data_IF_080761050067
#
_entry.id   IF_080761050067
#
_cell.length_a   1.000
_cell.length_b   1.000
_cell.length_c   1.000
_cell.angle_alpha   90.00
_cell.angle_beta   90.00
_cell.angle_gamma   90.00
#
_symmetry.space_group_name_H-M   'P 1'
#
loop_
_entity.id
_entity.type
_entity.pdbx_description
1 polymer ?
#
# COMPACT_ATOMS: atom_id res chain seq x y z
N UNK A 1 15.57 -21.94 -14.55
CA UNK A 1 15.17 -22.63 -13.13
C UNK A 1 13.70 -23.69 -13.50
N UNK A 2 13.16 -24.47 -13.62
CA UNK A 2 12.11 -24.77 -14.30
C UNK A 2 11.06 -25.06 -12.70
N UNK A 3 10.09 -24.26 -13.05
CA UNK A 3 8.98 -24.12 -12.55
C UNK A 3 8.14 -25.36 -11.54
N UNK A 4 8.15 -26.08 -10.64
CA UNK A 4 7.62 -26.92 -10.45
C UNK A 4 6.11 -26.70 -9.62
N UNK A 5 4.71 -26.98 -10.15
CA UNK A 5 3.86 -26.68 -9.73
C UNK A 5 3.47 -27.81 -9.08
N UNK A 6 3.22 -28.11 -8.05
CA UNK A 6 2.37 -29.13 -7.14
C UNK A 6 0.84 -29.18 -6.74
N UNK A 7 -0.05 -30.52 -7.04
CA UNK A 7 -1.45 -30.11 -6.76
C UNK A 7 -1.57 -30.72 -5.26
N UNK A 8 -0.45 -31.19 -4.99
CA UNK A 8 -0.37 -31.91 -3.64
C UNK A 8 -0.58 -31.40 -2.34
N UNK A 9 0.37 -29.84 -2.64
CA UNK A 9 0.77 -29.47 -1.69
C UNK A 9 -0.19 -28.03 -1.17
N UNK A 10 -0.87 -28.07 0.06
CA UNK A 10 -1.66 -27.03 0.31
C UNK A 10 -0.92 -26.02 1.66
N UNK A 11 -0.47 -25.14 0.91
CA UNK A 11 -0.35 -23.93 2.50
C UNK A 11 -1.14 -22.78 2.76
N UNK A 12 -1.53 -23.24 4.55
CA UNK A 12 -2.20 -22.17 4.54
C UNK A 12 -1.66 -20.93 5.43
N UNK A 13 -2.25 -19.76 5.02
CA UNK A 13 -2.03 -18.62 5.49
C UNK A 13 -2.93 -18.18 6.11
N UNK A 14 -2.47 -17.62 7.32
CA UNK A 14 -2.91 -16.66 8.33
C UNK A 14 -2.97 -15.33 7.63
N UNK A 15 -4.47 -15.06 7.31
CA UNK A 15 -4.62 -13.45 7.07
C UNK A 15 -4.20 -12.40 8.43
N UNK A 16 -3.64 -11.01 7.62
CA UNK A 16 -3.85 -10.24 9.22
C UNK A 16 -5.40 -9.86 9.43
N UNK A 17 -4.56 -10.08 11.15
CA UNK A 17 -6.44 -9.80 11.58
C UNK A 17 -6.01 -8.50 12.17
N UNK A 18 -5.03 -7.61 12.41
CA UNK A 18 -5.31 -6.26 13.05
C UNK A 18 -4.22 -5.09 12.45
N UNK A 19 -5.10 -3.92 11.96
CA UNK A 19 -4.18 -3.12 11.24
C UNK A 19 -2.89 -2.23 11.42
N UNK A 20 -2.27 -2.69 13.06
CA UNK A 20 -1.19 -2.68 13.03
C UNK A 20 -0.15 -3.64 12.06
N UNK A 21 -0.58 -4.95 12.03
CA UNK A 21 -0.09 -5.75 11.02
C UNK A 21 0.28 -5.62 9.75
N UNK A 22 -0.89 -4.87 9.24
CA UNK A 22 -1.56 -4.47 8.10
C UNK A 22 -0.29 -3.29 7.44
N UNK A 23 -0.33 -2.04 8.43
CA UNK A 23 0.85 -1.10 8.20
C UNK A 23 1.80 -1.50 8.42
N UNK A 24 2.73 -2.25 9.36
CA UNK A 24 3.84 -2.90 9.45
C UNK A 24 4.18 -3.68 7.71
N UNK A 25 3.27 -4.40 7.53
CA UNK A 25 3.46 -5.11 6.40
C UNK A 25 3.63 -3.72 5.11
N UNK A 26 2.54 -3.11 4.97
CA UNK A 26 2.61 -2.10 4.00
C UNK A 26 3.81 -0.94 3.80
N UNK A 27 4.29 -0.75 5.08
CA UNK A 27 5.51 0.21 5.09
C UNK A 27 7.14 -0.79 4.86
N UNK A 28 6.29 -1.84 5.26
CA UNK A 28 7.76 -2.89 4.71
C UNK A 28 7.52 -2.72 3.23
N UNK A 29 6.88 -2.71 2.30
CA UNK A 29 6.53 -3.05 0.48
C UNK A 29 6.96 -1.63 0.60
N UNK A 30 6.73 -0.89 0.71
CA UNK A 30 7.33 0.93 0.18
C UNK A 30 8.83 1.00 0.36
N UNK A 31 9.31 0.12 1.55
CA UNK A 31 10.57 0.34 1.86
C UNK A 31 11.74 -0.40 1.13
N UNK A 32 11.00 -1.93 0.45
CA UNK A 32 12.30 -2.73 -0.16
C UNK A 32 11.45 -2.16 -1.47
N UNK A 33 10.29 -1.66 -1.96
CA UNK A 33 10.29 -1.25 -3.41
C UNK A 33 11.28 -0.13 -3.49
N UNK A 34 11.51 0.89 -2.63
CA UNK A 34 12.83 1.76 -3.07
C UNK A 34 14.06 1.12 -3.77
N UNK A 35 14.40 -0.17 -2.48
CA UNK A 35 15.61 -0.66 -2.70
C UNK A 35 15.28 -1.32 -4.06
N UNK A 36 14.65 -2.13 -4.49
CA UNK A 36 14.36 -3.28 -5.55
C UNK A 36 15.03 -2.01 -7.00
N UNK A 37 13.89 -0.58 -6.51
CA UNK A 37 14.44 -0.29 -8.07
C UNK A 37 15.63 1.29 -8.20
N UNK A 38 15.99 1.65 -6.96
CA UNK A 38 17.33 2.04 -7.27
C UNK A 38 18.73 0.86 -7.50
N UNK A 39 18.23 -0.56 -7.61
CA UNK A 39 18.78 -1.33 -7.48
C UNK A 39 18.68 -1.76 -9.66
N UNK A 40 17.48 -1.52 -9.49
CA UNK A 40 16.73 -1.86 -10.70
C UNK A 40 15.72 -1.01 -11.65
N UNK A 41 16.42 0.00 -12.20
CA UNK A 41 15.32 1.37 -12.51
C UNK A 41 14.43 1.00 -13.61
N UNK A 42 14.68 0.05 -14.21
CA UNK A 42 13.92 -0.62 -15.26
C UNK A 42 12.20 -1.05 -14.67
N UNK A 43 12.38 -1.37 -13.30
CA UNK A 43 11.08 -1.90 -12.91
C UNK A 43 10.05 -1.20 -11.97
N UNK A 44 10.70 0.19 -12.34
CA UNK A 44 9.47 1.53 -11.78
C UNK A 44 8.85 1.24 -12.52
N UNK A 45 7.75 1.23 -11.74
CA UNK A 45 6.38 1.61 -12.43
C UNK A 45 5.52 3.23 -11.46
N UNK A 46 4.98 3.97 -12.67
CA UNK A 46 4.99 5.64 -12.24
C UNK A 46 3.52 5.16 -11.53
N UNK A 47 2.83 3.93 -11.37
CA UNK A 47 1.04 3.88 -10.59
C UNK A 47 1.55 3.83 -9.28
N UNK A 48 2.72 3.18 -8.84
CA UNK A 48 2.87 3.09 -7.54
C UNK A 48 3.12 4.53 -6.72
N UNK A 49 3.69 5.21 -7.82
CA UNK A 49 3.92 6.80 -7.00
C UNK A 49 2.33 7.86 -6.69
N UNK A 50 1.40 7.23 -7.47
CA UNK A 50 -0.08 8.15 -7.51
C UNK A 50 0.20 8.63 -6.09
N UNK A 51 -0.05 7.81 -5.43
CA UNK A 51 -0.38 8.13 -3.78
C UNK A 51 0.54 9.25 -3.30
N UNK A 52 1.92 9.09 -3.87
CA UNK A 52 3.02 9.96 -3.10
C UNK A 52 2.97 11.76 -3.99
N UNK A 53 2.32 11.52 -5.04
CA UNK A 53 2.13 12.40 -6.48
C UNK A 53 1.14 13.44 -5.58
N UNK A 54 0.07 12.71 -5.14
CA UNK A 54 -1.15 13.48 -4.64
C UNK A 54 -1.03 14.22 -3.73
N UNK A 55 -0.45 12.90 -2.32
CA UNK A 55 0.14 14.24 -1.08
C UNK A 55 0.89 15.11 -1.56
N UNK A 56 1.77 15.45 -2.08
CA UNK A 56 2.73 16.33 -2.98
C UNK A 56 1.79 17.56 -3.72
N UNK A 57 1.22 17.10 -4.43
CA UNK A 57 -0.18 17.92 -5.19
C UNK A 57 -1.22 19.14 -3.81
N UNK A 58 -1.59 17.75 -3.47
CA UNK A 58 -2.37 18.49 -1.71
C UNK A 58 -1.60 19.74 -0.74
N UNK A 59 -0.32 19.40 -0.86
CA UNK A 59 0.42 20.67 -0.67
C UNK A 59 1.28 21.53 -1.34
N UNK A 60 1.65 21.24 -2.41
CA UNK A 60 2.15 22.33 -3.55
C UNK A 60 0.83 23.09 -3.91
N UNK A 61 -0.54 22.92 -3.93
CA UNK A 61 -1.76 23.29 -4.51
C UNK A 61 -3.26 23.32 -3.34
N UNK A 62 -2.64 23.96 -3.04
CA UNK A 62 -4.10 24.28 -1.82
C UNK A 62 -5.63 24.54 -2.14
N UNK A 63 -5.54 24.79 -3.38
CA UNK A 63 -6.67 24.90 -4.16
C UNK A 63 -7.54 24.03 -4.66
N UNK A 64 -6.80 22.32 -4.45
CA UNK A 64 -6.92 20.96 -4.59
C UNK A 64 -7.61 20.16 -3.81
N UNK A 65 -7.97 20.85 -2.22
CA UNK A 65 -8.53 20.05 -1.33
C UNK A 65 -9.53 19.41 -1.44
N UNK A 66 -9.88 19.40 -2.46
CA UNK A 66 -11.16 18.79 -3.10
C UNK A 66 -10.52 17.47 -3.48
N UNK A 67 -9.41 17.12 -4.12
CA UNK A 67 -8.16 15.91 -4.35
C UNK A 67 -9.12 14.96 -3.52
N UNK A 68 -8.38 15.08 -2.15
CA UNK A 68 -8.61 14.16 -1.18
C UNK A 68 -10.42 13.18 -0.91
N UNK A 69 -10.94 14.22 -1.08
CA UNK A 69 -11.96 14.36 -1.07
C UNK A 69 -12.55 13.26 -1.97
N UNK A 70 -12.41 13.54 -3.23
CA UNK A 70 -12.86 12.77 -4.29
C UNK A 70 -11.98 11.43 -4.11
N UNK A 71 -10.66 11.62 -4.03
CA UNK A 71 -10.29 9.97 -3.48
C UNK A 71 -11.17 8.94 -2.31
N UNK A 72 -11.56 9.49 -1.36
CA UNK A 72 -12.12 8.69 -0.42
C UNK A 72 -13.48 8.71 -0.85
N UNK A 73 -14.10 9.53 -1.58
CA UNK A 73 -15.52 9.39 -2.27
C UNK A 73 -15.37 7.91 -3.17
N UNK A 74 -14.43 7.89 -3.98
CA UNK A 74 -13.52 6.91 -5.05
C UNK A 74 -13.83 5.70 -4.27
N UNK A 75 -12.82 5.35 -3.34
CA UNK A 75 -12.63 4.26 -2.58
C UNK A 75 -14.10 3.91 -1.65
N UNK A 76 -15.20 5.11 -1.45
CA UNK A 76 -16.32 4.26 -0.75
C UNK A 76 -16.91 3.79 -1.50
N UNK A 77 -16.98 4.56 -3.06
CA UNK A 77 -17.83 3.97 -4.21
C UNK A 77 -17.62 2.55 -4.54
N UNK A 78 -16.19 2.06 -4.65
CA UNK A 78 -15.81 1.16 -5.12
C UNK A 78 -16.14 0.10 -3.96
N UNK A 79 -15.68 0.57 -2.64
CA UNK A 79 -15.90 -0.28 -1.40
C UNK A 79 -17.52 -0.85 -1.43
N UNK A 80 -18.58 -0.10 -1.88
CA UNK A 80 -19.54 -0.28 -2.25
C UNK A 80 -20.29 -1.55 -2.95
N UNK A 81 -19.80 -1.55 -4.33
CA UNK A 81 -19.66 -2.44 -5.20
C UNK A 81 -19.11 -3.71 -5.04
N UNK A 82 -17.93 -3.46 -4.77
CA UNK A 82 -17.26 -5.21 -4.52
C UNK A 82 -17.71 -5.64 -2.66
N UNK A 83 -18.85 -4.72 -1.95
CA UNK A 83 -18.71 -5.53 -0.78
C UNK A 83 -19.86 -6.67 -0.51
N UNK A 84 -20.88 -6.55 -1.74
CA UNK A 84 -21.60 -7.61 -1.80
C UNK A 84 -22.91 -7.62 -0.39
N UNK A 85 -22.93 -6.44 -0.17
CA UNK A 85 -24.02 -6.62 1.21
C UNK A 85 -23.68 -6.49 2.60
N UNK A 86 -22.05 -6.12 2.64
CA UNK A 86 -21.70 -6.66 4.20
C UNK A 86 -21.18 -4.99 4.15
N UNK A 87 -21.80 -4.18 5.60
CA UNK A 87 -21.86 -2.92 5.76
C UNK A 87 -20.31 -2.84 6.18
N UNK A 88 -19.72 -3.62 6.92
CA UNK A 88 -18.31 -3.78 7.39
C UNK A 88 -17.15 -3.44 6.18
N UNK A 89 -17.71 -3.88 5.03
CA UNK A 89 -16.22 -4.14 3.95
C UNK A 89 -16.72 -2.60 3.05
N UNK A 90 -17.61 -1.82 3.27
CA UNK A 90 -18.28 -0.29 2.75
C UNK A 90 -16.79 0.75 3.46
N UNK A 91 -17.44 0.63 5.16
CA UNK A 91 -16.28 1.57 5.70
C UNK A 91 -14.54 0.63 5.85
N UNK A 92 -14.37 -0.73 6.19
CA UNK A 92 -13.48 -1.33 6.42
C UNK A 92 -12.21 -0.79 5.00
N UNK A 93 -12.87 -0.96 3.78
CA UNK A 93 -12.09 -0.79 2.20
C UNK A 93 -11.30 0.24 2.43
N UNK A 94 -12.10 1.47 2.47
CA UNK A 94 -11.28 2.79 2.25
C UNK A 94 -10.46 3.15 3.13
N UNK A 95 -10.77 2.23 5.01
CA UNK A 95 -9.29 2.79 6.00
C UNK A 95 -8.26 1.46 5.97
N UNK A 96 -8.41 0.40 5.17
CA UNK A 96 -7.33 -0.04 4.79
C UNK A 96 -6.42 0.07 3.93
N UNK A 97 -7.04 0.57 3.06
CA UNK A 97 -6.70 1.70 1.70
C UNK A 97 -5.78 2.71 1.64
N UNK A 98 -6.33 3.68 2.83
CA UNK A 98 -5.55 4.83 3.21
C UNK A 98 -4.50 4.68 4.35
N UNK A 99 -4.32 3.30 5.11
CA UNK A 99 -3.37 2.75 5.83
C UNK A 99 -2.40 2.23 4.77
N UNK A 100 -2.71 1.43 3.69
CA UNK A 100 -1.57 1.07 2.62
C UNK A 100 -0.89 2.11 2.29
N UNK A 101 -1.40 3.03 1.49
CA UNK A 101 -1.39 4.02 0.85
C UNK A 101 -0.42 4.78 2.04
N UNK A 102 -0.76 5.38 2.90
CA UNK A 102 0.23 6.01 4.15
C UNK A 102 1.49 5.35 4.47
N UNK A 103 1.50 3.90 4.81
CA UNK A 103 2.63 3.41 5.24
C UNK A 103 3.35 2.99 4.04
N UNK A 104 2.85 2.53 2.99
CA UNK A 104 3.46 2.04 1.76
C UNK A 104 4.30 3.47 1.26
N UNK A 105 3.69 4.96 1.43
CA UNK A 105 4.39 5.92 0.98
C UNK A 105 5.63 6.63 2.09
N UNK A 106 5.34 6.61 3.26
CA UNK A 106 6.65 6.46 4.35
C UNK A 106 7.52 5.82 3.93
N UNK A 107 6.88 4.30 3.92
CA UNK A 107 8.10 3.33 3.95
C UNK A 107 9.12 3.19 2.25
N UNK A 108 8.76 3.84 1.38
CA UNK A 108 9.18 4.54 0.32
C UNK A 108 10.47 5.50 0.66
N UNK A 109 9.94 6.79 1.40
CA UNK A 109 10.94 7.64 1.92
C UNK A 109 11.87 7.18 2.69
N UNK A 110 11.87 6.25 4.01
CA UNK A 110 12.20 5.38 5.04
C UNK A 110 13.23 4.48 3.64
N UNK A 111 12.90 4.03 2.49
CA UNK A 111 14.00 3.40 1.90
C UNK A 111 15.24 4.04 0.85
N UNK A 112 14.68 5.11 0.71
CA UNK A 112 15.55 6.17 0.73
C UNK A 112 16.70 6.58 1.96
N UNK A 113 16.06 7.01 2.37
CA UNK A 113 17.33 7.42 3.75
C UNK A 113 17.66 6.59 4.27
N UNK A 114 17.64 5.28 4.85
CA UNK A 114 17.94 3.98 5.56
C UNK A 114 18.09 3.16 5.38
N UNK A 115 19.90 3.14 4.93
CA UNK A 115 20.04 1.59 4.25
C UNK A 115 20.64 0.55 5.45
N UNK A 116 20.26 -0.71 5.25
CA UNK A 116 19.52 -2.09 5.88
C UNK A 116 18.71 -2.41 6.15
N UNK A 117 17.89 -2.98 7.48
CA UNK A 117 17.07 -3.57 7.19
C UNK A 117 15.03 -2.61 7.42
N UNK A 118 14.55 -3.12 7.29
CA UNK A 118 13.44 -2.20 7.50
C UNK A 118 12.89 -2.06 9.05
N UNK A 119 12.63 -0.95 9.22
CA UNK A 119 12.03 -1.02 10.68
C UNK A 119 11.10 -1.88 11.41
N UNK A 120 10.27 -2.07 10.74
CA UNK A 120 9.21 -2.84 10.80
C UNK A 120 9.67 -4.52 11.45
N UNK A 121 10.69 -5.15 10.82
CA UNK A 121 11.98 -6.43 11.22
C UNK A 121 12.45 -6.81 12.08
N UNK A 122 12.59 -5.11 12.97
CA UNK A 122 12.60 -5.58 14.08
C UNK A 122 12.39 -5.80 15.46
N UNK A 123 10.87 -6.15 15.22
CA UNK A 123 9.67 -6.42 16.26
C UNK A 123 9.61 -7.77 16.20
#
# INVERSE_FOLDING_TARGET
WPLWRSNVSCVYMHKRSSLKNWWKMSHRYGFWRTKVILKHPKRLDPREFLPVIGLLLIFLLPEWWYAPLAYVCTLAFFGILYSRSKFSCIVGVPICLIILHTAFTIGLFDGLTRSGKAPSDRA
#
